data_IF_003833059334
#
_entry.id   IF_003833059334
#
_cell.length_a   1.000
_cell.length_b   1.000
_cell.length_c   1.000
_cell.angle_alpha   90.00
_cell.angle_beta   90.00
_cell.angle_gamma   90.00
#
_symmetry.space_group_name_H-M   'P 1'
#
loop_
_entity.id
_entity.type
_entity.pdbx_description
1 polymer ?
#
# COMPACT_ATOMS: atom_id res chain seq x y z
N UNK A 1 -13.42 33.81 1.26
CA UNK A 1 -12.45 33.73 2.32
C UNK A 1 -11.35 33.54 1.46
N UNK A 2 -10.33 34.03 1.06
CA UNK A 2 -9.00 33.65 0.31
C UNK A 2 -7.64 33.91 1.35
N UNK A 3 -7.54 33.31 1.98
CA UNK A 3 -6.06 33.03 2.86
C UNK A 3 -5.31 31.97 2.37
N UNK A 4 -4.38 32.86 1.73
CA UNK A 4 -2.80 32.25 1.00
C UNK A 4 -2.15 31.96 2.12
N UNK A 5 -1.46 30.71 2.01
CA UNK A 5 -0.47 29.85 2.97
C UNK A 5 1.07 29.84 2.31
N UNK A 6 1.12 30.93 3.41
CA UNK A 6 3.25 31.07 2.68
C UNK A 6 3.72 29.65 3.53
N UNK A 7 4.41 29.12 2.39
CA UNK A 7 5.25 28.03 3.42
C UNK A 7 6.90 28.59 3.38
N UNK A 8 7.76 28.72 4.92
CA UNK A 8 8.38 28.95 5.16
C UNK A 8 9.04 27.42 5.90
N UNK A 9 10.20 26.94 6.00
CA UNK A 9 10.26 25.39 6.54
C UNK A 9 11.59 24.95 5.58
N UNK A 10 12.81 25.62 5.82
CA UNK A 10 14.19 24.88 6.29
C UNK A 10 14.20 24.65 7.59
N UNK A 11 15.07 23.74 7.81
CA UNK A 11 15.70 23.12 8.54
C UNK A 11 16.63 22.05 8.37
N UNK A 12 17.82 22.39 8.13
CA UNK A 12 19.41 21.86 8.08
C UNK A 12 19.74 21.22 9.70
N UNK A 13 20.20 19.96 9.91
CA UNK A 13 20.80 19.48 10.94
C UNK A 13 21.33 18.03 10.21
N UNK A 14 22.93 19.14 10.45
CA UNK A 14 23.77 17.90 10.28
C UNK A 14 23.91 17.33 11.80
N UNK A 15 24.39 15.87 12.25
CA UNK A 15 25.42 15.57 13.38
C UNK A 15 26.73 14.77 13.08
N UNK A 16 27.59 15.17 13.98
CA UNK A 16 29.01 14.45 13.32
C UNK A 16 28.74 13.72 15.13
N UNK A 17 29.32 12.66 15.17
CA UNK A 17 30.53 12.06 15.55
C UNK A 17 30.38 12.74 17.22
N UNK A 18 30.02 11.28 18.20
CA UNK A 18 30.64 10.77 19.13
C UNK A 18 30.79 9.59 19.58
N UNK A 19 31.88 8.78 19.75
CA UNK A 19 32.23 7.46 20.27
C UNK A 19 32.54 7.82 21.76
N UNK A 20 31.63 6.79 22.27
CA UNK A 20 32.42 6.70 23.94
C UNK A 20 32.22 4.87 24.39
N UNK A 21 33.20 4.39 24.07
CA UNK A 21 33.91 3.49 24.43
C UNK A 21 33.69 2.59 25.79
N UNK A 22 33.34 1.93 26.40
CA UNK A 22 33.05 1.23 27.84
C UNK A 22 31.84 -0.13 27.94
N UNK A 23 32.96 -1.37 28.38
CA UNK A 23 32.33 -2.51 28.42
C UNK A 23 31.65 -3.50 29.40
N UNK A 24 30.90 -4.25 29.51
CA UNK A 24 30.36 -5.36 29.97
C UNK A 24 29.44 -6.35 30.05
N UNK A 25 28.93 -6.86 29.47
CA UNK A 25 29.33 -8.49 30.48
C UNK A 25 29.03 -10.00 28.92
N UNK A 26 30.09 -10.56 29.43
CA UNK A 26 29.84 -11.94 29.24
C UNK A 26 28.58 -12.71 29.83
N UNK A 27 27.70 -13.60 28.79
CA UNK A 27 27.09 -14.75 29.36
C UNK A 27 27.50 -15.60 28.01
N UNK A 28 28.15 -16.59 28.41
CA UNK A 28 28.19 -18.02 27.62
C UNK A 28 27.01 -19.11 28.39
N UNK A 29 26.80 -20.22 27.22
CA UNK A 29 25.97 -21.20 27.91
C UNK A 29 24.27 -20.96 27.57
N UNK A 30 24.02 -21.92 26.35
CA UNK A 30 24.24 -23.01 25.94
C UNK A 30 22.63 -23.76 25.62
N UNK A 31 22.97 -24.13 24.55
CA UNK A 31 21.85 -25.27 23.60
C UNK A 31 20.57 -24.70 24.30
N UNK A 32 19.90 -24.70 22.92
CA UNK A 32 19.19 -25.82 21.67
C UNK A 32 18.31 -25.14 20.77
N UNK A 33 18.68 -25.63 19.59
CA UNK A 33 18.02 -24.81 18.37
C UNK A 33 16.44 -25.39 18.39
N UNK A 34 15.19 -25.16 18.80
CA UNK A 34 14.18 -25.72 18.50
C UNK A 34 14.05 -24.70 17.05
N UNK A 35 13.72 -25.72 16.18
CA UNK A 35 14.01 -25.70 14.72
C UNK A 35 12.49 -25.40 14.45
N UNK A 36 11.22 -24.34 14.68
CA UNK A 36 10.01 -24.37 13.44
C UNK A 36 10.21 -23.42 13.23
N UNK A 37 10.42 -23.58 11.18
CA UNK A 37 10.94 -22.68 10.38
C UNK A 37 9.43 -22.25 9.53
N UNK A 38 8.67 -21.50 8.99
CA UNK A 38 7.71 -21.47 8.14
C UNK A 38 6.65 -20.82 8.74
N UNK A 39 6.25 -19.33 9.01
CA UNK A 39 6.00 -18.79 8.17
C UNK A 39 6.01 -17.81 8.54
N UNK A 40 7.17 -16.30 8.66
CA UNK A 40 6.92 -15.14 8.85
C UNK A 40 5.93 -14.23 8.00
N UNK A 41 4.33 -14.30 8.15
CA UNK A 41 3.48 -12.97 7.81
C UNK A 41 3.43 -11.84 8.15
N UNK A 42 4.71 -11.36 8.41
CA UNK A 42 4.93 -10.10 8.79
C UNK A 42 4.05 -9.60 7.54
N UNK A 43 2.96 -9.17 7.49
CA UNK A 43 2.48 -8.21 6.04
C UNK A 43 2.92 -7.30 6.35
N UNK A 44 3.79 -6.96 5.76
CA UNK A 44 4.57 -5.10 5.47
C UNK A 44 3.57 -5.28 4.72
N UNK A 45 2.53 -4.40 5.20
CA UNK A 45 1.21 -4.03 4.31
C UNK A 45 2.11 -2.99 3.60
N UNK A 46 2.64 -3.71 1.98
CA UNK A 46 2.73 -2.79 0.72
C UNK A 46 1.28 -2.51 0.35
N UNK A 47 1.21 -1.42 0.34
CA UNK A 47 -0.39 -0.24 0.31
C UNK A 47 -1.23 -0.58 -0.53
N UNK A 48 -1.41 -1.79 -0.24
CA UNK A 48 -3.11 -1.92 -1.08
C UNK A 48 -4.16 -1.59 -0.28
N UNK A 49 -4.93 -0.87 -1.16
CA UNK A 49 -6.53 -0.62 -0.25
C UNK A 49 -7.04 -1.51 -0.77
N UNK A 50 -8.49 -1.90 -0.28
CA UNK A 50 -9.28 -1.94 -0.32
C UNK A 50 -10.78 -2.03 -0.61
N UNK A 51 -11.33 -2.33 -1.59
CA UNK A 51 -12.32 -1.41 -1.71
C UNK A 51 -13.81 -2.06 -2.09
N UNK A 52 -14.88 -1.95 -2.27
CA UNK A 52 -15.53 -1.80 -3.43
C UNK A 52 -15.96 -1.40 -4.11
N UNK A 53 -16.13 -2.54 -5.99
CA UNK A 53 -16.73 -2.31 -6.90
C UNK A 53 -18.09 -1.44 -7.08
N UNK A 54 -17.85 0.40 -7.42
CA UNK A 54 -18.92 0.74 -7.34
C UNK A 54 -19.67 0.96 -8.83
N UNK A 55 -18.72 0.68 -9.85
CA UNK A 55 -19.27 -0.23 -11.29
C UNK A 55 -18.42 -0.06 -12.27
N UNK A 56 -18.37 -0.96 -13.21
CA UNK A 56 -17.19 -1.60 -13.88
C UNK A 56 -18.11 -1.54 -15.34
N UNK A 57 -17.79 -1.01 -16.71
CA UNK A 57 -18.26 -1.20 -17.94
C UNK A 57 -16.96 -2.35 -18.65
N UNK A 58 -17.13 -3.44 -18.78
CA UNK A 58 -16.39 -4.38 -18.88
C UNK A 58 -16.07 -4.17 -20.84
N UNK A 59 -17.40 -3.35 -21.02
CA UNK A 59 -17.52 -3.43 -22.93
C UNK A 59 -16.65 -2.00 -23.24
N UNK A 60 -16.65 -1.07 -22.28
CA UNK A 60 -15.73 -0.02 -22.37
C UNK A 60 -14.05 0.01 -21.67
N UNK A 61 -14.06 -0.84 -20.68
CA UNK A 61 -12.79 -1.36 -19.83
C UNK A 61 -12.51 -0.10 -18.72
N UNK A 62 -13.44 0.39 -18.74
CA UNK A 62 -13.08 1.70 -17.42
C UNK A 62 -14.34 0.71 -16.04
N UNK A 63 -13.59 1.38 -15.13
CA UNK A 63 -14.80 1.83 -13.84
C UNK A 63 -14.61 2.65 -12.72
N UNK A 64 -15.40 2.90 -11.74
CA UNK A 64 -14.75 3.21 -10.75
C UNK A 64 -15.13 2.12 -9.01
N UNK A 65 -13.85 2.54 -8.31
CA UNK A 65 -14.01 1.93 -7.36
C UNK A 65 -14.10 2.91 -5.80
N UNK A 66 -14.99 2.40 -5.16
CA UNK A 66 -15.08 3.10 -3.74
C UNK A 66 -13.98 2.49 -2.62
N UNK A 67 -13.57 3.05 -1.91
CA UNK A 67 -12.28 2.90 -1.06
C UNK A 67 -13.35 3.22 0.12
N UNK A 68 -13.12 2.47 1.24
CA UNK A 68 -13.47 2.60 2.97
C UNK A 68 -12.18 3.96 3.49
N UNK A 69 -12.91 5.14 3.41
CA UNK A 69 -12.53 5.74 4.10
C UNK A 69 -11.14 6.87 2.63
N UNK A 70 -11.60 6.72 1.40
CA UNK A 70 -10.88 7.71 0.26
C UNK A 70 -11.68 7.97 -0.69
N UNK A 71 -10.98 8.77 -1.68
CA UNK A 71 -11.53 9.72 -2.92
C UNK A 71 -11.97 8.11 -3.57
N UNK A 72 -13.13 8.22 -4.50
CA UNK A 72 -13.51 6.95 -5.64
C UNK A 72 -12.04 7.10 -6.37
N UNK A 73 -11.78 5.85 -6.84
CA UNK A 73 -10.36 5.59 -7.74
C UNK A 73 -10.67 5.27 -8.85
N UNK A 74 -10.09 5.66 -9.97
CA UNK A 74 -10.89 5.17 -11.44
C UNK A 74 -9.94 4.17 -11.93
N UNK A 75 -10.52 3.06 -12.07
CA UNK A 75 -9.40 1.70 -12.45
C UNK A 75 -9.98 1.44 -14.32
N UNK A 76 -8.96 1.10 -14.80
CA UNK A 76 -8.80 1.10 -16.09
C UNK A 76 -8.31 -0.72 -16.58
N UNK A 77 -9.01 -1.27 -17.65
CA UNK A 77 -8.53 -2.87 -17.31
C UNK A 77 -7.55 -3.66 -18.11
N UNK A 78 -6.62 -2.82 -18.24
CA UNK A 78 -5.02 -2.78 -18.10
C UNK A 78 -4.54 -2.64 -16.64
N UNK A 79 -5.15 -2.23 -15.69
CA UNK A 79 -4.44 -2.23 -14.36
C UNK A 79 -5.30 -3.86 -13.92
N UNK A 80 -6.09 -4.74 -14.28
CA UNK A 80 -6.89 -5.39 -13.70
C UNK A 80 -5.66 -6.64 -13.79
N UNK A 81 -5.09 -7.57 -12.78
CA UNK A 81 -4.44 -8.84 -13.16
C UNK A 81 -5.49 -9.90 -12.33
N UNK A 82 -6.31 -10.20 -13.56
CA UNK A 82 -7.32 -11.25 -13.66
C UNK A 82 -6.80 -11.91 -14.83
N UNK A 83 -6.80 -13.71 -14.81
CA UNK A 83 -6.70 -14.43 -15.84
C UNK A 83 -7.68 -15.01 -16.23
N UNK A 84 -8.53 -13.71 -17.57
CA UNK A 84 -9.62 -14.03 -18.14
C UNK A 84 -10.67 -12.81 -18.23
N UNK A 85 -11.63 -12.94 -18.79
CA UNK A 85 -12.75 -11.93 -18.63
C UNK A 85 -12.45 -11.07 -18.09
N UNK A 86 -11.85 -9.62 -17.83
CA UNK A 86 -12.16 -9.05 -16.42
C UNK A 86 -13.33 -8.42 -16.07
N UNK A 87 -14.46 -9.61 -15.84
CA UNK A 87 -15.73 -9.11 -15.46
C UNK A 87 -15.49 -8.23 -13.78
N UNK A 88 -15.67 -7.29 -13.37
CA UNK A 88 -15.59 -7.34 -11.93
C UNK A 88 -17.59 -6.54 -11.56
N UNK A 89 -18.26 -7.23 -10.49
CA UNK A 89 -19.57 -7.30 -10.36
C UNK A 89 -19.38 -6.04 -9.83
N UNK A 90 -20.54 -5.19 -9.27
CA UNK A 90 -20.72 -4.54 -8.64
C UNK A 90 -20.91 -4.59 -7.10
N UNK A 91 -20.38 -3.84 -6.17
CA UNK A 91 -20.49 -4.43 -4.85
C UNK A 91 -19.35 -5.14 -4.51
N UNK A 92 -18.80 -6.00 -5.73
CA UNK A 92 -18.06 -7.01 -4.78
C UNK A 92 -16.46 -6.09 -4.60
N UNK A 93 -15.92 -7.44 -3.79
CA UNK A 93 -14.43 -6.38 -2.73
C UNK A 93 -13.32 -6.98 -3.83
N UNK A 94 -12.77 -5.60 -3.68
CA UNK A 94 -11.54 -6.02 -4.62
C UNK A 94 -10.03 -5.59 -3.71
N UNK A 95 -8.98 -5.62 -3.93
CA UNK A 95 -7.58 -5.13 -3.44
C UNK A 95 -7.07 -4.75 -4.53
N UNK A 96 -6.53 -3.58 -4.48
CA UNK A 96 -5.86 -2.59 -5.23
C UNK A 96 -4.82 -2.16 -5.20
N UNK A 97 -3.48 -1.42 -5.63
CA UNK A 97 -3.10 -0.41 -5.73
C UNK A 97 -3.56 0.80 -5.44
N UNK A 98 -3.74 1.76 -4.74
CA UNK A 98 -3.82 3.58 -5.20
C UNK A 98 -2.88 4.36 -5.61
N UNK A 99 -2.90 4.53 -6.97
CA UNK A 99 -1.38 5.16 -7.64
C UNK A 99 -2.10 6.59 -8.06
N UNK A 100 -1.25 8.01 -7.93
CA UNK A 100 -1.65 9.08 -8.12
C UNK A 100 -0.95 9.22 -9.72
N UNK A 101 -2.27 8.89 -10.35
CA UNK A 101 -2.35 9.25 -11.84
C UNK A 101 -2.20 11.38 -12.51
N UNK A 102 -2.48 11.07 -13.83
CA UNK A 102 -2.47 12.71 -14.64
C UNK A 102 -3.87 12.99 -14.45
N UNK A 103 -4.69 11.88 -14.12
CA UNK A 103 -6.63 12.41 -14.06
C UNK A 103 -6.90 12.55 -12.65
N UNK A 104 -5.73 12.33 -11.63
CA UNK A 104 -6.23 12.25 -10.47
C UNK A 104 -5.90 10.20 -9.98
N UNK A 105 -6.46 9.92 -8.22
CA UNK A 105 -6.34 8.48 -7.73
C UNK A 105 -6.64 7.63 -9.23
N UNK A 106 -5.82 6.48 -9.51
CA UNK A 106 -6.06 5.25 -10.13
C UNK A 106 -5.92 4.18 -9.63
N UNK A 107 -6.67 3.04 -9.59
CA UNK A 107 -6.07 1.86 -9.59
C UNK A 107 -5.41 0.85 -10.09
N UNK A 108 -3.88 0.37 -9.49
CA UNK A 108 -2.87 -0.58 -10.50
C UNK A 108 -3.17 -1.80 -9.24
N UNK A 109 -3.12 -2.60 -10.05
CA UNK A 109 -2.72 -4.30 -10.17
C UNK A 109 -4.04 -4.56 -9.19
N UNK A 110 -5.38 -4.77 -10.01
CA UNK A 110 -6.54 -4.53 -8.80
C UNK A 110 -6.73 -6.23 -9.04
N UNK A 111 -7.13 -6.73 -7.80
CA UNK A 111 -7.32 -8.25 -7.44
C UNK A 111 -8.53 -8.54 -7.33
N UNK A 112 -9.41 -9.68 -7.62
CA UNK A 112 -10.64 -10.12 -6.88
C UNK A 112 -10.44 -10.83 -5.40
N UNK A 113 -10.79 -10.04 -4.46
CA UNK A 113 -10.61 -11.24 -2.93
C UNK A 113 -12.30 -11.93 -3.18
N UNK A 114 -12.25 -13.80 -3.09
CA UNK A 114 -12.72 -14.53 -3.16
C UNK A 114 -13.84 -14.50 -1.66
#
# INVERSE_FOLDING_TARGET
MNGVVSVSGECGGGSPRVACVSALRRVASGVRPNRVGASTIEVRKCTVAQGTVKWFNSEKGYGFIAVDGGPDVFVHFSAIEMDGYKLLEDGQRVEFEIAQGQKGPQAEKVRVIP
#
